data_IF_680651546858
#
_entry.id   IF_680651546858
#
_cell.length_a   1.000
_cell.length_b   1.000
_cell.length_c   1.000
_cell.angle_alpha   90.00
_cell.angle_beta   90.00
_cell.angle_gamma   90.00
#
_symmetry.space_group_name_H-M   'P 1'
#
loop_
_entity.id
_entity.type
_entity.pdbx_description
1 polymer ?
#
# COMPACT_ATOMS: atom_id res chain seq x y z
N UNK A 1 18.14 8.19 -34.32
CA UNK A 1 16.84 7.77 -34.21
C UNK A 1 16.73 7.12 -32.93
N UNK A 2 15.29 7.83 -32.55
CA UNK A 2 15.07 7.77 -30.85
C UNK A 2 14.57 6.08 -30.81
N UNK A 3 15.20 5.14 -29.94
CA UNK A 3 14.61 3.55 -29.29
C UNK A 3 12.95 4.17 -29.10
N UNK A 4 12.65 2.79 -29.38
CA UNK A 4 10.88 3.04 -29.65
C UNK A 4 10.82 1.63 -28.30
N UNK A 5 10.59 2.27 -27.36
CA UNK A 5 10.00 1.69 -26.32
C UNK A 5 8.51 0.83 -26.19
N UNK A 6 8.90 -0.65 -25.96
CA UNK A 6 7.34 -1.28 -25.89
C UNK A 6 6.64 -0.56 -24.97
N UNK A 7 5.38 -0.77 -25.40
CA UNK A 7 3.96 0.05 -24.04
C UNK A 7 4.30 -0.66 -22.90
N UNK A 8 4.33 -0.12 -21.89
CA UNK A 8 4.32 -1.03 -20.90
C UNK A 8 3.82 -0.05 -19.83
N UNK A 9 2.57 -1.22 -18.83
CA UNK A 9 1.49 -0.43 -18.06
C UNK A 9 2.08 -1.27 -16.51
N UNK A 10 1.65 -0.55 -15.78
CA UNK A 10 2.06 -1.23 -14.08
C UNK A 10 1.12 -2.01 -14.08
N UNK A 11 0.87 -3.62 -13.47
CA UNK A 11 -0.39 -4.71 -13.44
C UNK A 11 -0.21 -4.67 -12.03
N UNK A 12 0.26 -5.18 -10.99
CA UNK A 12 0.13 -5.45 -10.30
C UNK A 12 1.39 -5.48 -8.86
N UNK A 13 1.11 -5.67 -7.66
CA UNK A 13 2.28 -5.69 -6.58
C UNK A 13 1.87 -7.21 -5.48
N UNK A 14 2.53 -7.92 -5.65
CA UNK A 14 2.71 -9.14 -4.71
C UNK A 14 2.86 -9.18 -3.50
N UNK A 15 2.09 -10.00 -2.53
CA UNK A 15 2.42 -9.81 -0.92
C UNK A 15 2.32 -11.56 -0.58
N UNK A 16 3.33 -11.74 0.01
CA UNK A 16 3.33 -13.35 0.88
C UNK A 16 2.91 -13.08 2.18
N UNK A 17 1.83 -13.80 2.28
CA UNK A 17 0.90 -13.72 3.71
C UNK A 17 1.86 -15.14 4.31
N UNK A 18 1.43 -14.53 5.68
CA UNK A 18 1.06 -16.41 7.03
C UNK A 18 -0.77 -16.26 6.74
N UNK A 19 -1.71 -15.06 6.96
CA UNK A 19 -2.45 -14.99 6.89
C UNK A 19 -3.11 -14.59 5.82
N UNK A 20 -2.74 -14.71 4.16
CA UNK A 20 -3.60 -14.12 2.93
C UNK A 20 -5.06 -13.52 3.10
N UNK A 21 -6.06 -14.10 3.99
CA UNK A 21 -7.33 -13.68 4.09
C UNK A 21 -7.85 -12.92 5.16
N UNK A 22 -6.84 -12.89 6.35
CA UNK A 22 -6.42 -11.38 6.87
C UNK A 22 -6.07 -10.16 6.47
N UNK A 23 -5.03 -10.50 5.28
CA UNK A 23 -4.84 -9.16 4.28
C UNK A 23 -6.19 -8.86 3.51
N UNK A 24 -6.41 -10.11 2.77
CA UNK A 24 -7.47 -9.41 2.06
C UNK A 24 -8.92 -8.95 2.59
N UNK A 25 -9.28 -9.26 3.79
CA UNK A 25 -10.13 -8.78 4.52
C UNK A 25 -9.85 -7.12 4.84
N UNK A 26 -8.40 -6.76 5.48
CA UNK A 26 -8.24 -5.39 5.80
C UNK A 26 -8.02 -4.43 4.73
N UNK A 27 -7.89 -5.17 3.08
CA UNK A 27 -7.76 -4.27 1.98
C UNK A 27 -8.93 -3.71 1.32
N UNK A 28 -10.03 -5.03 1.61
CA UNK A 28 -11.41 -5.09 1.45
C UNK A 28 -12.38 -4.13 2.15
N UNK A 29 -12.12 -4.42 3.43
CA UNK A 29 -12.89 -3.02 3.76
C UNK A 29 -12.54 -2.19 4.20
N UNK A 30 -10.80 -1.61 4.76
CA UNK A 30 -10.66 -0.36 4.68
C UNK A 30 -10.02 0.52 3.54
N UNK A 31 -9.72 -0.48 1.70
CA UNK A 31 -9.30 0.48 1.17
C UNK A 31 -9.86 -0.21 -0.17
N UNK A 32 -11.73 0.03 -0.47
CA UNK A 32 -12.15 -0.32 -1.13
C UNK A 32 -11.52 -1.86 -2.56
N UNK A 33 -11.34 -2.86 -1.91
CA UNK A 33 -10.44 -3.86 -2.90
C UNK A 33 -11.88 -4.97 -2.63
N UNK A 34 -11.92 -5.81 -3.93
CA UNK A 34 -13.12 -6.46 -4.94
C UNK A 34 -11.87 -7.55 -5.12
N UNK A 35 -12.52 -8.67 -4.53
CA UNK A 35 -11.91 -9.67 -5.33
C UNK A 35 -11.64 -9.78 -7.35
N UNK A 36 -10.27 -10.05 -7.20
CA UNK A 36 -10.61 -9.65 -9.25
C UNK A 36 -10.56 -11.60 -9.59
N UNK A 37 -9.84 -12.66 -9.08
CA UNK A 37 -9.63 -13.95 -9.50
C UNK A 37 -9.34 -15.15 -8.18
N UNK A 38 -9.75 -15.79 -8.20
CA UNK A 38 -9.16 -16.64 -6.92
C UNK A 38 -8.65 -17.97 -8.11
N UNK A 39 -7.20 -18.55 -7.61
CA UNK A 39 -6.53 -19.74 -7.91
C UNK A 39 -6.40 -20.53 -7.00
N UNK A 40 -7.07 -21.97 -7.26
CA UNK A 40 -6.67 -22.97 -6.47
C UNK A 40 -5.21 -23.48 -6.43
N UNK A 41 -4.65 -24.02 -5.56
CA UNK A 41 -3.40 -24.17 -5.29
C UNK A 41 -3.07 -25.50 -4.67
N UNK A 42 -3.82 -26.46 -4.91
CA UNK A 42 -3.57 -27.66 -3.41
C UNK A 42 -4.94 -27.02 -2.80
N UNK A 43 -4.06 -27.25 -1.03
CA UNK A 43 -4.37 -26.81 -0.39
C UNK A 43 -4.38 -25.14 0.02
N UNK A 44 -4.07 -24.63 -0.40
CA UNK A 44 -4.21 -22.61 -0.81
C UNK A 44 -4.67 -22.79 -2.01
N UNK A 45 -4.60 -21.17 -1.86
CA UNK A 45 -5.06 -20.65 -3.01
C UNK A 45 -4.29 -19.58 -3.49
N UNK A 46 -4.49 -18.39 -4.49
CA UNK A 46 -3.65 -17.32 -4.70
C UNK A 46 -5.01 -16.52 -4.73
N UNK A 47 -5.09 -15.39 -4.55
CA UNK A 47 -5.98 -14.49 -4.80
C UNK A 47 -5.58 -13.29 -5.30
N UNK A 48 -6.04 -12.69 -5.83
CA UNK A 48 -6.20 -11.39 -6.87
C UNK A 48 -7.21 -10.31 -6.03
N UNK A 49 -6.73 -9.32 -5.64
CA UNK A 49 -7.77 -8.29 -5.64
C UNK A 49 -7.66 -6.92 -5.96
N UNK A 50 -8.83 -6.04 -6.01
CA UNK A 50 -7.98 -4.78 -7.12
C UNK A 50 -9.32 -3.88 -6.55
N UNK A 51 -8.61 -2.83 -6.91
CA UNK A 51 -9.32 -1.36 -6.44
C UNK A 51 -9.11 -0.28 -7.65
N UNK A 52 -10.27 0.20 -8.38
CA UNK A 52 -9.27 0.93 -9.64
C UNK A 52 -8.10 -0.29 -10.66
N UNK A 53 -7.22 0.61 -10.97
CA UNK A 53 -6.20 -0.26 -11.82
C UNK A 53 -5.20 -0.49 -11.05
N UNK A 54 -5.43 -0.73 -9.52
CA UNK A 54 -4.58 -1.26 -8.44
C UNK A 54 -4.68 -3.04 -8.43
N UNK A 55 -3.68 -3.52 -8.40
CA UNK A 55 -4.06 -5.31 -8.30
C UNK A 55 -2.93 -5.42 -7.49
N UNK A 56 -3.37 -6.21 -6.30
CA UNK A 56 -2.45 -7.03 -5.00
C UNK A 56 -2.90 -8.41 -5.33
N UNK A 57 -1.41 -9.16 -5.57
CA UNK A 57 -1.55 -10.98 -6.09
C UNK A 57 -1.08 -10.92 -4.38
N UNK A 58 -1.98 -12.11 -3.95
CA UNK A 58 -1.85 -12.72 -2.22
C UNK A 58 -1.61 -13.74 -2.46
N UNK A 59 -0.04 -14.21 -1.95
CA UNK A 59 0.42 -15.56 -1.92
C UNK A 59 0.20 -15.58 -0.18
N UNK A 60 -0.08 -17.25 0.03
CA UNK A 60 -0.03 -17.84 1.12
C UNK A 60 2.32 -17.90 1.05
N UNK A 61 2.66 -17.67 2.35
CA UNK A 61 4.16 -17.70 2.56
C UNK A 61 4.03 -19.11 3.11
N UNK A 62 5.24 -19.71 2.74
CA UNK A 62 5.72 -21.00 3.06
C UNK A 62 6.81 -21.23 4.08
N UNK A 63 6.87 -19.69 4.94
CA UNK A 63 7.42 -19.77 6.49
C UNK A 63 7.22 -18.34 6.99
N UNK A 64 8.43 -18.47 8.07
CA UNK A 64 8.54 -17.11 8.95
C UNK A 64 9.52 -16.14 8.08
N UNK A 65 8.88 -14.48 8.07
CA UNK A 65 9.93 -13.68 7.47
C UNK A 65 11.10 -14.04 7.91
N UNK A 66 12.31 -13.07 7.37
CA UNK A 66 13.55 -13.52 7.36
C UNK A 66 14.76 -12.31 8.19
N UNK A 67 13.51 -11.48 8.38
CA UNK A 67 13.87 -10.02 9.35
C UNK A 67 12.48 -9.38 9.42
N UNK A 68 12.56 -8.85 10.85
CA UNK A 68 11.53 -8.06 11.50
C UNK A 68 11.26 -6.84 9.77
N UNK A 69 9.65 -6.44 10.11
CA UNK A 69 9.58 -5.26 9.42
C UNK A 69 10.25 -4.10 9.29
N UNK A 70 10.40 -3.51 8.58
CA UNK A 70 10.79 -2.12 8.78
C UNK A 70 9.74 -1.01 9.82
N UNK A 71 10.31 -0.03 10.88
CA UNK A 71 9.55 -0.01 11.74
C UNK A 71 9.31 1.56 11.14
N UNK A 72 7.95 2.67 11.53
CA UNK A 72 7.69 3.90 11.01
C UNK A 72 7.26 3.35 9.89
N UNK A 73 8.09 4.56 9.12
CA UNK A 73 7.90 4.84 7.50
C UNK A 73 8.94 4.25 6.82
N UNK A 74 10.38 3.66 7.46
CA UNK A 74 10.91 2.37 7.27
C UNK A 74 12.06 2.88 6.34
N UNK A 75 12.90 4.54 6.22
CA UNK A 75 13.94 4.32 5.25
C UNK A 75 14.87 4.23 5.81
N UNK A 76 15.29 3.16 6.36
CA UNK A 76 16.48 2.82 6.54
C UNK A 76 16.98 2.01 6.09
N UNK A 77 17.07 1.41 4.98
CA UNK A 77 17.82 0.30 3.43
C UNK A 77 17.14 0.26 2.79
N UNK A 78 17.91 0.05 1.62
CA UNK A 78 16.95 -0.25 0.05
C UNK A 78 16.40 -0.90 0.28
N UNK A 79 14.98 -0.38 -0.55
CA UNK A 79 14.10 -1.77 -0.88
C UNK A 79 12.71 -1.17 -0.90
N UNK A 80 11.82 -1.49 -1.02
CA UNK A 80 10.42 -1.27 -0.98
C UNK A 80 9.73 -1.12 -0.01
N UNK A 81 9.29 0.09 0.32
CA UNK A 81 8.78 1.11 1.68
C UNK A 81 7.36 0.86 2.20
N UNK A 82 7.01 1.08 1.17
CA UNK A 82 4.95 1.02 1.68
C UNK A 82 4.41 1.06 0.61
N UNK A 83 3.56 0.77 0.76
CA UNK A 83 1.75 1.29 -0.22
C UNK A 83 1.66 2.41 0.17
N UNK A 84 0.81 3.24 -0.89
CA UNK A 84 -0.01 5.01 -0.45
C UNK A 84 -1.27 4.89 -0.90
N UNK A 85 -2.30 5.11 -0.40
CA UNK A 85 -3.14 5.56 -0.58
C UNK A 85 -3.76 6.78 -0.52
N UNK A 86 -4.35 7.67 -1.99
CA UNK A 86 -4.76 9.09 -1.22
C UNK A 86 -6.34 8.60 -0.74
N UNK A 87 -6.81 9.44 0.03
CA UNK A 87 -7.90 10.16 0.78
C UNK A 87 -8.20 11.62 0.45
N UNK A 88 -9.14 11.95 1.11
CA UNK A 88 -9.66 13.38 1.09
C UNK A 88 -9.29 14.24 2.30
N UNK A 89 -9.50 12.74 3.22
CA UNK A 89 -9.54 13.42 4.60
C UNK A 89 -8.76 12.39 5.30
N UNK A 90 -7.51 12.14 5.86
CA UNK A 90 -6.72 11.63 6.99
C UNK A 90 -7.21 10.87 8.07
N UNK A 91 -8.10 12.40 8.96
CA UNK A 91 -8.51 11.91 9.78
C UNK A 91 -9.58 11.04 9.86
N UNK A 92 -10.37 11.81 9.17
CA UNK A 92 -11.66 11.13 8.66
C UNK A 92 -11.72 8.94 8.32
N UNK A 93 -10.81 9.11 7.76
CA UNK A 93 -10.25 7.71 7.37
C UNK A 93 -9.89 6.87 8.58
N UNK A 94 -8.97 7.64 9.84
CA UNK A 94 -8.76 6.56 10.51
C UNK A 94 -9.69 6.68 11.29
N UNK A 95 -10.86 7.64 11.54
CA UNK A 95 -11.47 7.20 12.46
C UNK A 95 -12.41 6.22 11.72
N UNK A 96 -12.86 6.48 10.53
CA UNK A 96 -13.52 4.97 10.06
C UNK A 96 -13.01 3.87 10.16
N UNK A 97 -11.70 3.26 9.94
CA UNK A 97 -10.77 2.78 10.43
C UNK A 97 -11.17 2.08 11.83
N UNK A 98 -11.14 2.52 12.81
CA UNK A 98 -10.73 2.72 13.97
C UNK A 98 -10.13 1.85 14.80
N UNK A 99 -9.78 0.50 15.64
CA UNK A 99 -9.09 -0.09 15.86
C UNK A 99 -8.17 -0.64 14.97
N UNK A 100 -8.37 -1.01 13.45
CA UNK A 100 -8.03 -1.63 12.18
C UNK A 100 -7.08 -0.62 12.07
N UNK A 101 -6.56 0.56 12.32
CA UNK A 101 -5.77 1.92 12.19
C UNK A 101 -4.51 1.85 13.00
N UNK A 102 -3.57 1.01 13.37
CA UNK A 102 -2.54 0.68 13.59
C UNK A 102 -1.46 1.47 13.51
N UNK A 103 -1.51 2.65 13.83
CA UNK A 103 -0.73 3.82 13.00
C UNK A 103 1.27 3.50 13.77
N UNK A 104 1.69 3.97 12.35
CA UNK A 104 3.24 3.37 12.81
C UNK A 104 4.04 4.47 12.72
N UNK A 105 3.40 6.26 12.00
CA UNK A 105 3.91 7.05 12.33
C UNK A 105 2.82 8.08 12.04
N UNK A 106 2.81 8.85 12.60
CA UNK A 106 2.09 10.41 12.00
C UNK A 106 0.50 9.89 13.17
N UNK A 107 -0.04 10.68 12.29
CA UNK A 107 -0.14 12.34 11.24
C UNK A 107 0.80 13.05 11.20
N UNK A 108 1.50 13.18 10.22
CA UNK A 108 2.47 14.51 10.08
C UNK A 108 1.61 15.31 8.82
N UNK A 109 2.23 16.64 8.99
CA UNK A 109 1.49 17.87 8.15
C UNK A 109 3.00 18.61 7.80
N UNK A 110 2.91 18.07 6.16
CA UNK A 110 4.03 18.68 5.43
C UNK A 110 3.47 19.97 4.49
N UNK A 111 2.92 20.72 5.07
CA UNK A 111 2.47 22.16 4.63
C UNK A 111 3.75 22.94 4.35
N UNK A 112 5.00 23.18 4.37
CA UNK A 112 5.67 23.28 4.58
C UNK A 112 6.24 23.29 3.12
N UNK A 113 6.00 22.26 2.48
CA UNK A 113 6.29 21.40 0.83
C UNK A 113 5.30 21.86 -0.13
N UNK A 114 4.16 21.65 0.35
CA UNK A 114 2.57 21.39 0.05
C UNK A 114 1.51 21.62 0.73
N UNK A 115 0.90 22.94 0.65
CA UNK A 115 -0.08 23.30 1.64
C UNK A 115 -1.78 22.28 1.80
N UNK A 116 -1.62 21.93 3.14
CA UNK A 116 -2.76 20.77 3.10
C UNK A 116 -1.80 19.11 2.82
N UNK A 117 -1.00 19.16 2.72
CA UNK A 117 -0.72 18.04 2.63
C UNK A 117 -0.44 17.46 4.27
N UNK A 118 -1.38 16.49 4.25
CA UNK A 118 -1.39 15.25 5.35
C UNK A 118 -1.16 14.29 5.12
N UNK A 119 -0.11 13.49 5.95
CA UNK A 119 -0.16 11.79 6.26
C UNK A 119 0.14 10.78 7.17
N UNK A 120 -0.14 9.47 7.19
CA UNK A 120 -0.10 9.17 8.11
C UNK A 120 0.16 7.61 7.23
N UNK A 121 0.74 6.86 8.38
CA UNK A 121 1.56 5.60 8.41
C UNK A 121 0.62 4.13 9.07
N UNK A 122 0.54 3.18 8.98
CA UNK A 122 -0.42 2.01 9.88
C UNK A 122 0.16 0.84 9.13
N UNK A 123 0.00 -0.09 9.82
CA UNK A 123 0.45 -1.26 9.43
C UNK A 123 -0.85 -2.18 8.89
N UNK A 124 -0.41 -3.08 8.13
CA UNK A 124 -1.49 -3.91 7.61
C UNK A 124 -1.64 -5.51 8.66
N UNK A 125 -2.19 -6.61 8.56
CA UNK A 125 -2.00 -7.84 9.27
C UNK A 125 -0.49 -8.32 9.31
N UNK A 126 0.37 -7.90 7.83
CA UNK A 126 1.78 -8.44 7.95
C UNK A 126 2.40 -7.62 8.64
N UNK A 127 2.30 -6.71 9.19
CA UNK A 127 2.78 -5.44 9.44
C UNK A 127 3.32 -5.07 8.44
N UNK A 128 3.17 -4.89 7.28
CA UNK A 128 3.24 -3.71 5.90
C UNK A 128 2.85 -2.38 6.31
N UNK A 129 3.64 -1.70 5.44
CA UNK A 129 3.33 -0.34 6.10
C UNK A 129 2.69 0.05 5.06
N UNK A 130 1.37 0.91 5.42
CA UNK A 130 0.58 1.26 4.52
C UNK A 130 0.42 2.95 4.58
N UNK A 131 0.33 3.79 3.55
CA UNK A 131 0.71 5.23 3.96
C UNK A 131 -0.55 5.86 3.52
N UNK A 132 -1.27 6.71 4.24
CA UNK A 132 -2.43 7.62 3.86
C UNK A 132 -2.72 8.57 4.13
N UNK A 133 -2.65 9.26 2.76
CA UNK A 133 -2.36 10.36 2.87
C UNK A 133 -3.32 11.61 1.82
N UNK A 134 -3.44 12.90 2.46
CA UNK A 134 -4.37 13.45 1.48
C UNK A 134 -3.56 15.33 1.28
N UNK A 135 -4.12 15.44 0.07
CA UNK A 135 -3.55 17.43 -0.09
C UNK A 135 -2.16 17.09 -1.27
N UNK A 136 -1.65 15.28 -1.59
CA UNK A 136 -0.70 15.64 -2.40
C UNK A 136 -1.05 16.49 -4.07
N UNK A 137 -0.33 17.25 -4.49
CA UNK A 137 -0.20 17.71 -5.62
C UNK A 137 1.36 17.34 -6.46
N UNK A 138 0.78 17.56 -7.72
CA UNK A 138 1.96 17.20 -8.57
C UNK A 138 2.68 18.92 -8.91
N UNK A 139 3.99 19.05 -8.69
CA UNK A 139 4.46 20.50 -9.10
C UNK A 139 4.90 21.03 -10.87
N UNK A 140 4.04 22.44 -10.41
CA UNK A 140 4.89 22.89 -11.96
C UNK A 140 5.90 23.40 -11.95
N UNK A 141 6.63 23.61 -13.31
CA UNK A 141 8.15 23.52 -13.76
C UNK A 141 9.54 22.42 -12.98
N UNK A 142 8.80 21.42 -13.65
CA UNK A 142 10.00 20.24 -12.92
C UNK A 142 10.86 21.01 -13.31
N UNK A 143 12.50 20.68 -12.59
CA UNK A 143 13.74 20.53 -12.64
C UNK A 143 14.44 19.43 -13.45
N UNK A 144 15.14 19.39 -14.23
CA UNK A 144 15.35 18.37 -15.23
C UNK A 144 16.79 17.48 -14.65
N UNK A 145 16.52 15.90 -14.83
CA UNK A 145 17.15 15.17 -14.30
C UNK A 145 18.79 15.29 -14.28
#
# INVERSE_FOLDING_TARGET
MEATVTATNFHHVAISCKDPLAVERFYTEHFGFTRSRVIPLGDVQLVFIKSGNLYLELFQAEGDAPAAPAGGDGPHYPGWRHLAFKVDDVDAKLAEMGDAAQITLGPLDFDAFIPGWRTVWVADPEGNIVEISQGYTDQDNLPAL
#
